data_IF_140725078122
#
_entry.id   IF_140725078122
#
_cell.length_a   1.000
_cell.length_b   1.000
_cell.length_c   1.000
_cell.angle_alpha   90.00
_cell.angle_beta   90.00
_cell.angle_gamma   90.00
#
_symmetry.space_group_name_H-M   'P 1'
#
loop_
_entity.id
_entity.type
_entity.pdbx_description
1 polymer ?
#
# COMPACT_ATOMS: atom_id res chain seq x y z
N UNK A 1 -20.93 -54.57 -1.56
CA UNK A 1 -20.34 -53.45 -2.28
C UNK A 1 -20.84 -52.03 -1.63
N UNK A 2 -20.06 -51.46 -0.70
CA UNK A 2 -20.33 -50.00 -0.52
C UNK A 2 -20.13 -48.67 -1.42
N UNK A 3 -21.21 -48.54 -1.97
CA UNK A 3 -21.00 -46.93 -2.84
C UNK A 3 -20.59 -45.89 -1.69
N UNK A 4 -19.25 -45.21 -2.12
CA UNK A 4 -19.63 -44.44 -1.50
C UNK A 4 -20.04 -43.12 -1.80
N UNK A 5 -21.05 -42.00 -1.24
CA UNK A 5 -21.36 -41.00 -1.87
C UNK A 5 -20.26 -40.19 -1.90
N UNK A 6 -19.46 -39.58 -2.89
CA UNK A 6 -18.89 -38.71 -3.47
C UNK A 6 -19.80 -37.09 -2.91
N UNK A 7 -19.47 -36.86 -1.93
CA UNK A 7 -19.94 -35.29 -1.47
C UNK A 7 -19.22 -34.05 -2.25
N UNK A 8 -18.94 -33.94 -3.07
CA UNK A 8 -18.09 -33.01 -3.75
C UNK A 8 -19.15 -31.69 -3.33
N UNK A 9 -18.72 -31.19 -2.39
CA UNK A 9 -19.50 -29.51 -1.88
C UNK A 9 -18.17 -28.65 -1.75
N UNK A 10 -17.34 -28.51 -2.47
CA UNK A 10 -16.15 -27.80 -2.24
C UNK A 10 -16.81 -26.45 -3.25
N UNK A 11 -17.37 -25.59 -2.32
CA UNK A 11 -18.03 -24.41 -2.70
C UNK A 11 -16.43 -23.83 -2.62
N UNK A 12 -16.24 -23.12 -4.37
CA UNK A 12 -15.08 -22.16 -4.16
C UNK A 12 -15.68 -20.76 -3.64
N UNK A 13 -14.23 -20.61 -2.61
CA UNK A 13 -14.60 -18.81 -1.82
C UNK A 13 -14.89 -18.24 -3.10
N UNK A 14 -15.99 -17.64 -3.24
CA UNK A 14 -16.69 -16.52 -3.75
C UNK A 14 -15.34 -15.04 -3.61
N UNK A 15 -15.24 -15.19 -4.83
CA UNK A 15 -14.12 -14.08 -4.62
C UNK A 15 -14.69 -12.76 -4.37
N UNK A 16 -14.76 -12.17 -3.25
CA UNK A 16 -15.27 -11.30 -2.78
C UNK A 16 -14.38 -9.96 -3.07
N UNK A 17 -15.57 -9.20 -3.63
CA UNK A 17 -14.79 -8.26 -4.62
C UNK A 17 -14.37 -7.69 -3.55
N UNK A 18 -12.71 -7.22 -4.06
CA UNK A 18 -11.78 -6.21 -3.02
C UNK A 18 -12.67 -5.10 -2.85
N UNK A 19 -13.18 -5.59 -1.57
CA UNK A 19 -13.88 -3.72 -0.86
C UNK A 19 -12.50 -2.72 -1.44
N UNK A 20 -13.86 -1.83 -2.30
CA UNK A 20 -13.42 -0.77 -2.62
C UNK A 20 -12.88 0.39 -1.48
N UNK A 21 -11.49 -0.10 -0.85
CA UNK A 21 -11.07 0.84 0.14
C UNK A 21 -11.45 1.77 -0.34
N UNK A 22 -12.58 2.84 0.69
CA UNK A 22 -12.65 4.11 0.31
C UNK A 22 -11.45 5.57 0.36
N UNK A 23 -10.94 5.17 -0.74
CA UNK A 23 -9.64 6.24 -0.83
C UNK A 23 -10.02 7.46 -0.32
N UNK A 24 -9.43 7.61 1.09
CA UNK A 24 -9.95 8.72 1.89
C UNK A 24 -8.93 9.64 1.70
N UNK A 25 -8.80 11.00 0.82
CA UNK A 25 -7.66 11.29 0.62
C UNK A 25 -7.71 12.73 1.86
N UNK A 26 -6.34 12.38 2.51
CA UNK A 26 -6.19 12.85 3.53
C UNK A 26 -4.77 14.56 2.72
N UNK A 27 -5.12 15.55 3.26
CA UNK A 27 -4.23 16.65 2.47
C UNK A 27 -3.66 16.72 4.38
N UNK A 28 -2.24 16.64 3.83
CA UNK A 28 -1.07 16.93 5.01
C UNK A 28 -0.25 18.46 4.57
N UNK A 29 -0.23 19.46 5.39
CA UNK A 29 0.57 20.22 5.19
C UNK A 29 1.94 20.21 6.36
N UNK A 30 2.71 19.94 5.62
CA UNK A 30 3.97 20.13 6.25
C UNK A 30 5.14 21.53 6.11
N UNK A 31 6.00 21.91 6.90
CA UNK A 31 6.75 22.81 7.22
C UNK A 31 8.01 21.99 6.76
N UNK A 32 9.09 22.62 6.14
CA UNK A 32 10.57 22.15 5.70
C UNK A 32 11.43 23.46 5.58
N UNK A 33 12.52 22.90 6.12
CA UNK A 33 13.42 24.17 5.62
C UNK A 33 13.68 24.10 4.39
N UNK A 34 14.40 24.97 3.56
CA UNK A 34 14.91 25.15 2.23
C UNK A 34 15.82 23.92 1.58
N UNK A 35 16.82 24.15 2.52
CA UNK A 35 17.97 22.88 2.77
C UNK A 35 16.86 21.72 1.74
N UNK A 36 16.04 21.14 3.19
CA UNK A 36 15.04 20.08 3.01
C UNK A 36 14.57 20.29 1.38
N UNK A 37 14.06 21.52 0.78
CA UNK A 37 13.25 21.46 -0.38
C UNK A 37 13.88 21.38 -1.31
N UNK A 38 15.10 21.87 -1.18
CA UNK A 38 16.35 22.22 -2.72
C UNK A 38 16.55 20.54 -2.64
N UNK A 39 17.09 19.54 -2.12
CA UNK A 39 17.35 18.14 -1.83
C UNK A 39 15.81 17.47 -2.61
N UNK A 40 14.93 17.50 -1.84
CA UNK A 40 13.85 17.09 -2.60
C UNK A 40 13.21 17.36 -4.21
N UNK A 41 13.56 18.71 -4.11
CA UNK A 41 13.73 19.05 -5.94
C UNK A 41 14.72 18.16 -6.74
N UNK A 42 15.89 17.96 -5.84
CA UNK A 42 16.65 16.90 -6.47
C UNK A 42 16.24 15.48 -7.18
N UNK A 43 15.46 14.47 -5.99
CA UNK A 43 15.14 14.02 -6.28
C UNK A 43 14.04 13.52 -6.83
N UNK A 44 12.93 14.92 -7.38
CA UNK A 44 11.88 15.04 -8.20
C UNK A 44 12.28 15.08 -9.73
N UNK A 45 13.39 15.84 -9.77
CA UNK A 45 14.12 16.00 -11.25
C UNK A 45 14.99 14.42 -11.45
N UNK A 46 15.57 13.99 -10.97
CA UNK A 46 16.19 12.43 -10.87
C UNK A 46 14.88 11.38 -11.31
N UNK A 47 14.30 11.64 -10.48
CA UNK A 47 12.89 10.49 -10.78
C UNK A 47 11.68 11.01 -11.83
N UNK A 48 11.92 12.18 -12.55
CA UNK A 48 10.74 12.95 -13.00
C UNK A 48 9.16 12.96 -12.52
N UNK A 49 9.45 13.50 -10.78
CA UNK A 49 8.14 13.42 -10.48
C UNK A 49 8.02 14.37 -10.44
N UNK A 50 6.28 14.84 -10.88
CA UNK A 50 5.70 16.36 -10.91
C UNK A 50 5.36 16.62 -9.75
N UNK A 51 5.07 15.80 -8.64
CA UNK A 51 4.05 15.96 -7.59
C UNK A 51 5.14 15.94 -6.14
N UNK A 52 5.68 16.76 -5.41
CA UNK A 52 6.03 16.71 -3.97
C UNK A 52 5.51 15.60 -2.95
N UNK A 53 4.01 15.46 -3.67
CA UNK A 53 3.15 14.35 -2.48
C UNK A 53 3.37 13.20 -2.76
N UNK A 54 4.31 12.79 -4.34
CA UNK A 54 4.44 11.22 -4.47
C UNK A 54 5.97 10.91 -4.04
N UNK A 55 6.53 12.02 -3.52
CA UNK A 55 7.71 12.06 -2.96
C UNK A 55 7.34 11.50 -1.35
N UNK A 56 6.68 12.53 -0.82
CA UNK A 56 6.52 11.97 0.44
C UNK A 56 6.22 11.16 0.48
N UNK A 57 4.65 10.40 -0.23
CA UNK A 57 4.63 9.17 -0.19
C UNK A 57 5.49 7.80 -0.23
N UNK A 58 6.53 8.26 -1.28
CA UNK A 58 7.26 6.73 -1.38
C UNK A 58 7.82 6.92 -0.28
N UNK A 59 8.60 8.33 0.18
CA UNK A 59 9.48 8.13 1.96
C UNK A 59 8.77 7.21 2.46
N UNK A 60 7.57 7.94 3.09
CA UNK A 60 6.73 7.15 4.10
C UNK A 60 6.91 5.68 3.98
N UNK A 61 6.38 5.30 2.89
CA UNK A 61 6.45 3.93 2.22
C UNK A 61 7.93 2.92 2.67
N UNK A 62 9.03 3.30 2.27
CA UNK A 62 10.11 3.16 3.01
C UNK A 62 10.43 2.99 4.49
N UNK A 63 9.94 4.04 4.66
CA UNK A 63 10.01 3.99 6.18
C UNK A 63 9.45 3.09 7.07
N UNK A 64 7.81 2.42 6.15
CA UNK A 64 7.12 1.51 6.73
C UNK A 64 7.86 0.14 6.66
N UNK A 65 8.20 -0.01 5.88
CA UNK A 65 9.08 -1.33 5.03
C UNK A 65 10.41 -1.83 5.80
N UNK A 66 10.80 -0.47 7.01
CA UNK A 66 12.00 -1.00 8.06
C UNK A 66 11.40 -0.83 9.52
N UNK A 67 10.38 -0.75 9.55
CA UNK A 67 9.63 -1.08 11.06
C UNK A 67 8.97 -2.41 10.70
N UNK A 68 10.06 -3.10 11.30
CA UNK A 68 9.23 -4.87 11.46
C UNK A 68 8.32 -5.42 11.94
N UNK A 69 6.79 -4.30 11.87
CA UNK A 69 6.12 -4.91 11.84
C UNK A 69 5.56 -5.74 10.89
N UNK A 70 6.14 -6.67 10.55
CA UNK A 70 5.11 -7.84 10.31
C UNK A 70 3.51 -7.67 10.67
N UNK A 71 2.87 -7.45 9.37
CA UNK A 71 1.55 -7.24 9.02
C UNK A 71 0.95 -8.40 8.42
N UNK A 72 1.75 -9.44 9.13
CA UNK A 72 1.27 -10.91 9.49
C UNK A 72 -0.01 -11.12 10.34
N UNK A 73 -1.44 -10.87 9.89
CA UNK A 73 -2.62 -11.14 9.59
C UNK A 73 -3.21 -12.02 9.09
N UNK A 74 -2.74 -13.35 9.09
CA UNK A 74 -3.88 -14.17 9.51
C UNK A 74 -4.64 -14.90 8.88
N UNK A 75 -4.43 -16.07 8.18
CA UNK A 75 -4.79 -17.23 7.59
C UNK A 75 -4.36 -18.25 7.82
#
# INVERSE_FOLDING_TARGET
MATATRNYNKKLPKNKPKSKKDVKSSVITVRISNEEKERINEIMMGMDIRRYSDVMRMALHMMKTNSGYTWVNMQ
#
